data_IF_305915547569
#
_entry.id   IF_305915547569
#
_cell.length_a   1.000
_cell.length_b   1.000
_cell.length_c   1.000
_cell.angle_alpha   90.00
_cell.angle_beta   90.00
_cell.angle_gamma   90.00
#
_symmetry.space_group_name_H-M   'P 1'
#
loop_
_entity.id
_entity.type
_entity.pdbx_description
1 polymer ?
#
# COMPACT_ATOMS: atom_id res chain seq x y z
N UNK A 1 -32.33 31.93 -26.28
CA UNK A 1 -31.57 30.59 -27.58
C UNK A 1 -30.22 30.81 -27.15
N UNK A 2 -29.62 31.51 -26.66
CA UNK A 2 -27.63 32.15 -26.07
C UNK A 2 -27.40 31.27 -25.21
N UNK A 3 -28.49 30.64 -23.69
CA UNK A 3 -28.01 29.99 -22.74
C UNK A 3 -27.48 28.31 -23.23
N UNK A 4 -28.60 27.83 -23.88
CA UNK A 4 -28.58 25.98 -24.00
C UNK A 4 -26.99 26.25 -25.32
N UNK A 5 -26.30 27.00 -25.84
CA UNK A 5 -25.21 27.12 -26.33
C UNK A 5 -23.60 27.14 -25.91
N UNK A 6 -23.82 28.24 -24.91
CA UNK A 6 -22.85 28.48 -24.13
C UNK A 6 -23.01 27.09 -22.84
N UNK A 7 -24.11 26.47 -22.84
CA UNK A 7 -24.35 25.53 -21.88
C UNK A 7 -23.50 23.77 -22.09
N UNK A 8 -23.79 23.79 -23.58
CA UNK A 8 -23.39 22.86 -24.21
C UNK A 8 -21.63 22.86 -24.18
N UNK A 9 -20.84 24.35 -24.55
CA UNK A 9 -19.85 24.65 -24.32
C UNK A 9 -19.27 24.63 -22.85
N UNK A 10 -19.92 24.80 -21.75
CA UNK A 10 -19.17 24.82 -20.21
C UNK A 10 -19.26 23.19 -20.30
N UNK A 11 -20.25 22.77 -20.57
CA UNK A 11 -20.25 20.62 -20.32
C UNK A 11 -19.46 20.33 -20.74
N UNK A 12 -19.06 20.20 -21.92
CA UNK A 12 -17.83 19.76 -23.25
C UNK A 12 -16.70 20.09 -22.42
N UNK A 13 -16.40 21.37 -22.66
CA UNK A 13 -14.85 21.33 -21.89
C UNK A 13 -14.46 21.05 -20.53
N UNK A 14 -15.64 20.55 -19.92
CA UNK A 14 -15.10 20.62 -18.33
C UNK A 14 -14.77 18.44 -18.90
N UNK A 15 -16.02 18.25 -19.35
CA UNK A 15 -15.40 16.40 -19.92
C UNK A 15 -14.44 16.49 -20.28
N UNK A 16 -13.90 17.55 -21.34
CA UNK A 16 -12.57 17.20 -21.81
C UNK A 16 -11.42 17.34 -20.94
N UNK A 17 -11.46 18.28 -19.94
CA UNK A 17 -10.45 18.59 -18.72
C UNK A 17 -10.55 16.76 -18.09
N UNK A 18 -11.49 16.73 -17.73
CA UNK A 18 -11.77 15.38 -17.24
C UNK A 18 -10.65 14.15 -17.77
N UNK A 19 -11.07 13.99 -19.02
CA UNK A 19 -10.32 12.98 -20.07
C UNK A 19 -8.88 13.54 -20.12
N UNK A 20 -8.73 14.61 -19.83
CA UNK A 20 -6.99 15.38 -20.16
C UNK A 20 -6.45 14.91 -18.21
N UNK A 21 -7.49 14.60 -17.95
CA UNK A 21 -6.92 14.25 -16.28
C UNK A 21 -6.79 15.92 -15.32
N UNK A 22 -7.11 16.83 -16.17
CA UNK A 22 -6.73 18.13 -15.52
C UNK A 22 -7.61 18.79 -14.59
N UNK A 23 -8.37 17.58 -13.46
CA UNK A 23 -9.17 17.86 -12.14
C UNK A 23 -9.23 19.08 -11.86
N UNK A 24 -8.78 19.73 -11.25
CA UNK A 24 -8.37 21.26 -10.72
C UNK A 24 -8.55 21.88 -11.47
N UNK A 25 -8.74 22.26 -12.92
CA UNK A 25 -9.40 22.70 -14.12
C UNK A 25 -10.67 22.74 -14.04
N UNK A 26 -11.18 21.46 -14.74
CA UNK A 26 -12.30 20.94 -14.57
C UNK A 26 -13.26 21.39 -13.38
N UNK A 27 -12.93 21.31 -12.27
CA UNK A 27 -13.46 21.96 -10.66
C UNK A 27 -13.59 23.47 -11.02
N UNK A 28 -12.97 23.56 -11.52
CA UNK A 28 -12.98 25.81 -11.20
C UNK A 28 -14.10 25.98 -12.62
N UNK A 29 -13.82 25.02 -14.14
CA UNK A 29 -14.91 25.66 -14.57
C UNK A 29 -16.64 24.81 -14.30
N UNK A 30 -16.63 23.63 -14.04
CA UNK A 30 -18.14 23.41 -13.00
C UNK A 30 -18.54 24.08 -12.08
N UNK A 31 -17.71 24.71 -11.02
CA UNK A 31 -18.15 25.61 -10.29
C UNK A 31 -18.68 26.51 -11.24
N UNK A 32 -17.95 27.51 -12.01
CA UNK A 32 -18.24 28.56 -12.78
C UNK A 32 -19.85 28.57 -13.24
N UNK A 33 -19.87 27.34 -13.80
CA UNK A 33 -21.11 26.57 -14.38
C UNK A 33 -22.27 26.67 -13.59
N UNK A 34 -22.19 26.09 -12.36
CA UNK A 34 -22.57 26.21 -11.58
C UNK A 34 -23.69 27.16 -10.94
N UNK A 35 -22.16 28.59 -10.73
CA UNK A 35 -22.92 29.83 -10.23
C UNK A 35 -24.03 30.47 -11.14
N UNK A 36 -24.03 30.21 -12.35
CA UNK A 36 -24.95 30.22 -13.50
C UNK A 36 -26.71 29.58 -13.10
N UNK A 37 -25.84 28.32 -12.93
CA UNK A 37 -27.38 27.14 -12.50
C UNK A 37 -26.92 26.54 -11.83
N UNK A 38 -27.56 26.15 -10.76
CA UNK A 38 -27.08 26.25 -9.22
C UNK A 38 -27.38 24.61 -9.38
N UNK A 39 -28.39 24.24 -9.95
CA UNK A 39 -29.24 23.15 -9.93
C UNK A 39 -28.87 22.16 -11.53
N UNK A 40 -27.76 22.34 -11.92
CA UNK A 40 -27.04 21.77 -13.26
C UNK A 40 -26.52 20.26 -12.84
N UNK A 41 -27.16 19.00 -12.82
CA UNK A 41 -27.00 17.88 -12.32
C UNK A 41 -26.07 17.31 -13.87
N UNK A 42 -25.81 17.77 -14.50
CA UNK A 42 -24.74 17.04 -15.82
C UNK A 42 -23.49 17.85 -15.19
N UNK A 43 -23.40 18.99 -14.50
CA UNK A 43 -22.20 20.10 -13.93
C UNK A 43 -21.79 19.42 -12.63
N UNK A 44 -23.03 19.20 -11.74
CA UNK A 44 -22.88 18.31 -10.46
C UNK A 44 -22.09 17.27 -10.39
N UNK A 45 -22.58 16.27 -11.61
CA UNK A 45 -22.13 15.08 -11.37
C UNK A 45 -20.31 15.03 -11.97
N UNK A 46 -20.08 16.37 -12.92
CA UNK A 46 -18.95 16.50 -13.48
C UNK A 46 -17.82 17.15 -12.31
N UNK A 47 -18.49 17.88 -11.32
CA UNK A 47 -17.83 17.95 -10.60
C UNK A 47 -17.00 17.09 -8.97
N UNK A 48 -18.04 16.64 -9.13
CA UNK A 48 -17.93 15.53 -7.94
C UNK A 48 -16.88 14.50 -8.64
N UNK A 49 -17.38 14.00 -9.98
CA UNK A 49 -15.53 13.16 -10.30
C UNK A 49 -14.59 14.23 -10.47
N UNK A 50 -14.24 15.53 -10.61
CA UNK A 50 -13.32 16.50 -10.35
C UNK A 50 -12.64 16.36 -9.35
N UNK A 51 -13.51 16.36 -8.23
CA UNK A 51 -13.17 16.43 -6.55
C UNK A 51 -12.63 15.01 -6.49
N UNK A 52 -13.38 14.08 -6.60
CA UNK A 52 -12.80 12.61 -6.61
C UNK A 52 -11.55 12.81 -6.94
N UNK A 53 -10.82 12.90 -8.27
CA UNK A 53 -9.76 13.07 -9.00
C UNK A 53 -8.17 13.65 -8.12
N UNK A 54 -8.97 14.83 -7.42
CA UNK A 54 -8.11 15.47 -6.43
C UNK A 54 -8.21 15.39 -5.13
N UNK A 55 -9.05 14.09 -4.68
CA UNK A 55 -8.98 13.15 -3.29
C UNK A 55 -9.71 13.91 -2.46
N UNK A 56 -10.88 15.27 -2.86
CA UNK A 56 -11.37 16.22 -1.95
C UNK A 56 -12.37 15.22 -2.04
N UNK A 57 -12.37 13.90 -1.35
CA UNK A 57 -13.46 13.27 -1.21
C UNK A 57 -15.35 14.12 -0.23
N UNK A 58 -14.67 14.94 0.79
CA UNK A 58 -15.24 15.67 1.20
C UNK A 58 -16.46 16.82 0.60
N UNK A 59 -16.25 17.63 -0.32
CA UNK A 59 -16.80 18.52 -1.47
C UNK A 59 -17.35 17.54 -2.22
N UNK A 60 -16.33 16.72 -2.60
CA UNK A 60 -17.14 15.18 -3.76
C UNK A 60 -18.56 15.01 -3.22
N UNK A 61 -18.46 14.45 -2.13
CA UNK A 61 -19.98 13.76 -1.48
C UNK A 61 -20.55 14.94 -1.31
N UNK A 62 -20.21 16.00 -0.95
CA UNK A 62 -21.35 17.36 -0.88
C UNK A 62 -22.12 17.22 -2.49
N UNK A 63 -21.21 17.39 -3.16
CA UNK A 63 -21.59 17.34 -4.92
C UNK A 63 -22.44 15.91 -5.34
N UNK A 64 -22.32 15.12 -5.02
CA UNK A 64 -22.85 13.79 -5.14
C UNK A 64 -24.34 13.50 -4.46
N UNK A 65 -24.55 14.19 -3.11
CA UNK A 65 -25.46 14.28 -1.97
C UNK A 65 -26.65 15.14 -3.00
N UNK A 66 -25.82 15.91 -3.16
CA UNK A 66 -26.90 16.92 -4.09
C UNK A 66 -27.90 16.56 -5.35
N UNK A 67 -26.59 15.41 -6.48
CA UNK A 67 -27.32 14.94 -6.94
C UNK A 67 -28.12 13.73 -7.32
N UNK A 68 -27.69 13.04 -6.18
CA UNK A 68 -28.92 11.94 -5.55
C UNK A 68 -29.83 12.61 -5.33
N UNK A 69 -29.85 13.90 -4.50
CA UNK A 69 -31.54 14.43 -3.76
C UNK A 69 -31.84 14.58 -5.40
N UNK A 70 -31.75 15.20 -6.41
CA UNK A 70 -32.15 15.44 -7.46
C UNK A 70 -32.38 14.40 -8.31
N UNK A 71 -31.89 13.19 -8.06
CA UNK A 71 -32.20 12.34 -8.95
C UNK A 71 -31.58 10.93 -8.29
N UNK A 72 -32.80 10.41 -7.44
CA UNK A 72 -33.06 9.27 -6.51
C UNK A 72 -32.59 7.92 -7.09
N UNK A 73 -32.79 7.85 -8.70
CA UNK A 73 -33.03 6.21 -9.43
C UNK A 73 -31.90 6.41 -10.45
N UNK A 74 -30.78 7.63 -9.94
CA UNK A 74 -29.38 7.47 -10.84
C UNK A 74 -28.49 6.60 -10.95
N UNK A 75 -28.35 5.54 -11.04
CA UNK A 75 -27.34 4.33 -10.65
C UNK A 75 -25.81 5.36 -10.70
N UNK A 76 -25.81 6.49 -11.54
CA UNK A 76 -24.64 7.60 -11.90
C UNK A 76 -24.34 8.45 -10.80
N UNK A 77 -25.63 8.71 -9.91
CA UNK A 77 -25.10 9.37 -8.92
C UNK A 77 -25.18 8.82 -7.45
N UNK A 78 -25.57 7.60 -6.97
CA UNK A 78 -25.05 6.50 -6.31
C UNK A 78 -24.10 6.27 -6.08
N UNK A 79 -23.19 5.72 -7.58
CA UNK A 79 -21.82 5.62 -7.40
C UNK A 79 -20.96 6.48 -7.31
N UNK A 80 -21.10 7.74 -8.13
CA UNK A 80 -20.36 9.27 -7.85
C UNK A 80 -20.55 9.24 -5.83
N UNK A 81 -21.57 8.36 -5.69
CA UNK A 81 -21.35 9.43 -3.85
C UNK A 81 -20.58 7.81 -2.83
N UNK A 82 -20.87 7.04 -3.62
CA UNK A 82 -19.72 6.01 -3.28
C UNK A 82 -18.57 6.31 -3.69
N UNK A 83 -17.64 6.67 -4.56
CA UNK A 83 -16.76 7.18 -5.50
C UNK A 83 -16.25 8.20 -4.50
N UNK A 84 -16.98 9.29 -4.03
CA UNK A 84 -16.79 10.15 -2.83
C UNK A 84 -16.57 9.62 -1.70
N UNK A 85 -17.08 8.64 -0.93
CA UNK A 85 -16.79 7.44 0.22
C UNK A 85 -15.69 7.33 -0.28
N UNK A 86 -15.31 6.52 -0.81
CA UNK A 86 -13.70 5.69 -1.00
C UNK A 86 -13.11 6.68 -0.97
N UNK A 87 -12.90 7.80 -1.66
CA UNK A 87 -11.79 8.93 -1.77
C UNK A 87 -11.83 9.72 -0.05
N UNK A 88 -12.71 9.26 0.46
CA UNK A 88 -12.62 9.65 2.62
C UNK A 88 -11.98 8.22 2.91
N UNK A 89 -11.93 7.04 2.60
CA UNK A 89 -11.94 5.65 3.20
C UNK A 89 -13.26 5.12 4.19
N UNK A 90 -14.11 6.18 3.66
CA UNK A 90 -15.65 5.07 4.31
C UNK A 90 -16.70 4.01 3.97
N UNK A 91 -15.53 3.44 4.19
CA UNK A 91 -15.82 2.01 3.14
C UNK A 91 -17.39 1.19 3.67
N UNK A 92 -18.02 1.53 4.62
CA UNK A 92 -19.51 1.36 4.87
C UNK A 92 -20.50 2.31 4.39
N UNK A 93 -20.28 3.73 4.21
CA UNK A 93 -21.04 4.25 3.41
C UNK A 93 -20.78 4.41 1.60
N UNK A 94 -19.87 4.06 1.57
CA UNK A 94 -19.59 3.58 0.33
C UNK A 94 -19.93 2.18 -0.32
N UNK A 95 -19.96 1.32 0.62
CA UNK A 95 -20.70 -0.06 0.08
C UNK A 95 -22.01 0.11 -0.20
N UNK A 96 -22.81 0.77 0.75
CA UNK A 96 -24.35 1.33 1.19
C UNK A 96 -24.71 2.31 -0.19
N UNK A 97 -23.75 2.96 -0.80
CA UNK A 97 -24.26 3.88 -1.93
C UNK A 97 -23.91 2.80 -3.21
N UNK A 98 -22.49 1.82 -3.23
CA UNK A 98 -22.87 1.24 -4.11
C UNK A 98 -23.33 -0.16 -4.51
N UNK A 99 -24.24 -0.46 -3.58
CA UNK A 99 -25.19 -1.18 -3.61
C UNK A 99 -26.45 -0.65 -4.07
N UNK A 100 -27.06 0.14 -3.64
CA UNK A 100 -27.68 1.28 -4.31
C UNK A 100 -27.58 1.08 -6.11
N UNK A 101 -26.56 1.82 -6.30
CA UNK A 101 -26.33 2.27 -7.54
C UNK A 101 -26.39 0.77 -8.47
N UNK A 102 -25.54 -0.48 -8.08
CA UNK A 102 -25.84 -1.72 -8.87
C UNK A 102 -27.31 -2.17 -8.37
N UNK A 103 -28.09 -2.38 -7.70
CA UNK A 103 -29.88 -2.03 -7.73
C UNK A 103 -30.59 -1.33 -8.57
N UNK A 104 -30.15 -0.31 -8.79
CA UNK A 104 -31.01 0.69 -10.21
C UNK A 104 -30.16 0.26 -11.07
N UNK A 105 -28.78 -0.06 -11.86
CA UNK A 105 -28.42 -0.33 -12.80
C UNK A 105 -27.60 -1.68 -12.32
N UNK A 106 -27.74 -2.91 -12.78
CA UNK A 106 -27.48 -4.09 -12.43
C UNK A 106 -26.46 -4.45 -13.95
N UNK A 107 -26.51 -3.78 -15.17
CA UNK A 107 -25.19 -4.17 -15.99
C UNK A 107 -24.44 -2.59 -15.90
N UNK A 108 -24.42 -1.92 -15.22
CA UNK A 108 -23.32 -0.81 -14.98
C UNK A 108 -21.99 -1.86 -13.79
N UNK A 109 -21.30 -2.14 -15.00
CA UNK A 109 -19.95 -2.23 -14.66
C UNK A 109 -19.18 -1.78 -13.70
N UNK A 110 -19.00 -0.47 -13.44
CA UNK A 110 -18.37 0.49 -12.74
C UNK A 110 -19.10 0.76 -11.62
N UNK A 111 -20.49 0.44 -11.06
CA UNK A 111 -21.07 0.52 -9.96
C UNK A 111 -20.41 -1.30 -9.40
N UNK A 112 -20.50 -2.24 -9.99
CA UNK A 112 -19.92 -3.08 -9.71
C UNK A 112 -18.58 -3.34 -8.99
N UNK A 113 -17.65 -2.27 -9.58
CA UNK A 113 -16.49 -2.33 -9.33
C UNK A 113 -16.23 -1.34 -8.29
N UNK A 114 -17.36 -0.32 -8.49
CA UNK A 114 -17.04 0.61 -6.79
C UNK A 114 -17.32 -0.32 -5.76
N UNK A 115 -18.59 -1.59 -6.18
CA UNK A 115 -18.45 -2.39 -4.36
C UNK A 115 -17.29 -3.05 -4.13
N UNK A 116 -16.66 -3.70 -5.12
CA UNK A 116 -15.55 -3.95 -5.11
C UNK A 116 -14.75 -3.67 -4.59
N UNK A 117 -14.40 -2.15 -4.80
CA UNK A 117 -13.08 -1.77 -4.01
C UNK A 117 -13.93 -1.16 -2.37
N UNK A 118 -15.36 -0.89 -2.26
CA UNK A 118 -15.62 -0.59 -1.04
C UNK A 118 -15.56 -1.97 0.03
N UNK A 119 -16.27 -3.40 -0.49
CA UNK A 119 -16.02 -4.30 -0.27
C UNK A 119 -13.95 -4.77 0.21
N UNK A 120 -13.25 -4.48 -0.57
CA UNK A 120 -11.88 -4.37 -0.57
C UNK A 120 -11.49 -3.67 0.65
N UNK A 121 -11.88 -2.40 0.73
CA UNK A 121 -11.21 -1.46 2.10
C UNK A 121 -11.70 -2.43 3.32
N UNK A 122 -13.23 -2.99 3.29
CA UNK A 122 -13.52 -3.57 4.51
C UNK A 122 -12.71 -4.98 4.28
N UNK A 123 -11.64 -5.25 3.71
CA UNK A 123 -10.83 -6.24 4.16
C UNK A 123 -12.60 -7.46 3.98
N UNK A 124 -13.12 -7.68 2.90
CA UNK A 124 -14.26 -8.48 2.46
C UNK A 124 -14.02 -9.39 1.00
N UNK A 125 -12.99 -9.39 0.99
CA UNK A 125 -12.44 -9.83 -0.03
C UNK A 125 -12.74 -11.34 -1.03
N UNK A 126 -13.58 -12.18 -0.22
CA UNK A 126 -14.19 -12.44 -1.27
C UNK A 126 -16.07 -12.17 -2.00
N UNK A 127 -16.55 -11.31 -0.93
CA UNK A 127 -17.25 -10.79 -1.93
C UNK A 127 -16.87 -9.68 -2.42
N UNK A 128 -15.72 -8.90 -2.50
CA UNK A 128 -15.51 -8.31 -3.46
C UNK A 128 -14.53 -8.96 -4.89
N UNK A 129 -13.84 -9.71 -4.50
CA UNK A 129 -13.90 -10.96 -6.10
C UNK A 129 -15.20 -11.08 -6.48
N UNK A 130 -16.09 -11.24 -5.88
CA UNK A 130 -17.85 -11.81 -6.67
C UNK A 130 -18.22 -10.48 -7.30
N UNK A 131 -18.46 -9.43 -7.10
CA UNK A 131 -18.20 -7.69 -7.40
C UNK A 131 -17.43 -7.40 -8.56
N UNK A 132 -15.84 -7.76 -8.21
CA UNK A 132 -15.35 -7.61 -9.55
C UNK A 132 -15.42 -8.45 -10.62
N UNK A 133 -15.49 -9.78 -10.27
CA UNK A 133 -15.78 -11.13 -11.42
C UNK A 133 -17.20 -10.43 -12.09
N UNK A 134 -18.08 -9.85 -11.66
CA UNK A 134 -19.49 -9.33 -12.40
C UNK A 134 -18.91 -7.82 -12.93
N UNK A 135 -18.15 -7.15 -12.36
CA UNK A 135 -17.59 -6.08 -13.55
C UNK A 135 -17.13 -6.63 -14.92
N UNK A 136 -16.04 -7.51 -14.58
CA UNK A 136 -15.63 -7.98 -15.42
C UNK A 136 -16.52 -9.36 -16.65
N UNK A 137 -17.77 -9.12 -16.16
CA UNK A 137 -18.25 -10.20 -17.22
C UNK A 137 -18.94 -9.26 -18.17
N UNK A 138 -19.53 -8.09 -17.16
CA UNK A 138 -20.19 -6.91 -18.49
C UNK A 138 -19.33 -6.44 -19.20
N UNK A 139 -18.07 -6.01 -18.82
CA UNK A 139 -16.93 -5.51 -19.75
C UNK A 139 -15.54 -5.99 -19.25
N UNK A 140 -15.21 -7.00 -19.94
CA UNK A 140 -14.57 -8.35 -20.44
C UNK A 140 -12.70 -7.53 -20.41
N UNK A 141 -12.57 -6.12 -20.55
CA UNK A 141 -11.55 -5.63 -21.44
C UNK A 141 -11.30 -4.35 -20.33
N UNK A 142 -11.46 -3.92 -19.58
CA UNK A 142 -11.63 -3.04 -18.20
C UNK A 142 -9.96 -3.19 -17.88
N UNK A 143 -9.46 -2.46 -18.03
CA UNK A 143 -7.99 -2.57 -17.09
C UNK A 143 -8.23 -2.70 -15.95
N UNK A 144 -8.95 -1.59 -15.07
CA UNK A 144 -8.86 -1.38 -13.99
C UNK A 144 -9.48 -2.31 -13.06
N UNK A 145 -10.61 -3.01 -13.70
CA UNK A 145 -11.33 -3.95 -13.20
C UNK A 145 -10.35 -5.37 -13.14
N UNK A 146 -9.66 -5.77 -13.84
CA UNK A 146 -8.20 -6.84 -13.91
C UNK A 146 -6.97 -6.45 -13.09
N UNK A 147 -7.14 -5.61 -12.75
CA UNK A 147 -6.15 -5.04 -11.41
C UNK A 147 -6.57 -4.83 -10.30
N UNK A 148 -7.73 -4.22 -10.22
CA UNK A 148 -8.64 -4.78 -8.61
C UNK A 148 -8.89 -6.67 -8.71
N UNK A 149 -8.87 -6.90 -9.62
CA UNK A 149 -8.96 -8.40 -9.57
C UNK A 149 -7.57 -9.28 -8.65
N UNK A 150 -6.68 -8.99 -10.02
CA UNK A 150 -4.99 -8.77 -9.37
C UNK A 150 -5.11 -9.10 -8.04
N UNK A 151 -5.31 -8.08 -7.74
CA UNK A 151 -4.64 -7.30 -5.80
C UNK A 151 -5.50 -8.38 -4.87
N UNK A 152 -7.00 -8.24 -5.47
CA UNK A 152 -8.10 -9.58 -4.47
C UNK A 152 -7.27 -10.76 -4.84
N UNK A 153 -6.78 -11.52 -5.56
CA UNK A 153 -6.00 -12.74 -5.69
C UNK A 153 -4.68 -12.81 -4.92
N UNK A 154 -3.95 -11.54 -5.01
CA UNK A 154 -3.09 -11.57 -3.84
C UNK A 154 -3.20 -11.30 -2.56
N UNK A 155 -4.36 -10.96 -1.74
CA UNK A 155 -4.79 -11.18 -0.71
C UNK A 155 -4.90 -12.83 -0.58
N UNK A 156 -4.98 -13.88 -0.76
CA UNK A 156 -5.28 -15.30 -0.93
C UNK A 156 -3.71 -15.84 -0.98
N UNK A 157 -3.49 -16.86 -0.19
CA UNK A 157 -2.16 -17.63 0.15
C UNK A 157 -1.64 -17.93 -1.32
N UNK A 158 -2.81 -18.55 -1.77
CA UNK A 158 -2.78 -19.53 -3.28
C UNK A 158 -3.56 -18.84 -4.69
N UNK A 159 -3.74 -17.56 -4.30
CA UNK A 159 -3.90 -17.06 -5.72
C UNK A 159 -2.71 -15.65 -6.14
N UNK A 160 -1.53 -16.63 -6.40
CA UNK A 160 -0.48 -15.89 -6.63
C UNK A 160 -0.42 -15.49 -8.28
N UNK A 161 -0.93 -16.95 -8.87
CA UNK A 161 -1.31 -17.73 -10.23
C UNK A 161 -1.95 -16.76 -11.50
N UNK A 162 -3.32 -16.54 -10.46
CA UNK A 162 -4.41 -15.95 -10.93
C UNK A 162 -4.23 -14.28 -10.82
N UNK A 163 -3.61 -14.06 -10.44
CA UNK A 163 -3.30 -12.82 -9.99
C UNK A 163 -2.23 -12.58 -11.19
N UNK A 164 -1.41 -13.03 -11.39
CA UNK A 164 -0.09 -12.84 -11.97
C UNK A 164 -0.95 -13.10 -13.90
N UNK A 165 -1.69 -13.84 -14.01
CA UNK A 165 -2.96 -14.22 -15.49
C UNK A 165 -3.71 -12.14 -15.03
N UNK A 166 -4.81 -12.38 -14.02
CA UNK A 166 -4.74 -10.99 -14.60
C UNK A 166 -3.56 -9.47 -14.47
N UNK A 167 -3.36 -9.09 -13.77
CA UNK A 167 -2.15 -8.20 -14.30
C UNK A 167 -1.19 -7.98 -15.72
N UNK A 168 -1.31 -9.63 -16.19
CA UNK A 168 -0.63 -9.86 -17.22
C UNK A 168 -1.67 -9.06 -18.48
N UNK A 169 -3.12 -9.55 -18.17
CA UNK A 169 -3.70 -9.27 -18.96
C UNK A 169 -4.31 -7.88 -19.10
N UNK A 170 -4.10 -7.17 -17.90
CA UNK A 170 -4.26 -5.72 -17.44
C UNK A 170 -2.58 -4.75 -18.38
N UNK A 171 -2.00 -5.82 -18.66
CA UNK A 171 -0.46 -5.05 -19.00
C UNK A 171 -0.73 -4.85 -21.03
N UNK A 172 -1.82 -6.15 -21.04
CA UNK A 172 -1.86 -6.29 -22.70
C UNK A 172 -2.41 -5.36 -23.11
N UNK A 173 -3.75 -4.83 -22.45
CA UNK A 173 -4.38 -3.55 -22.91
C UNK A 173 -3.82 -2.45 -22.60
N UNK A 174 -2.90 -2.28 -21.26
CA UNK A 174 -2.10 -1.02 -21.22
C UNK A 174 -0.85 -1.65 -21.07
N UNK A 175 0.05 -1.34 -21.87
CA UNK A 175 1.27 -1.87 -21.07
C UNK A 175 2.35 -0.52 -20.12
N UNK A 176 2.10 0.59 -20.18
CA UNK A 176 2.38 1.35 -19.21
C UNK A 176 1.69 1.91 -17.79
N UNK A 177 0.42 0.90 -17.50
CA UNK A 177 -0.20 0.94 -16.44
C UNK A 177 0.99 0.71 -15.07
N UNK A 178 0.70 1.69 -14.41
CA UNK A 178 1.59 1.42 -13.37
C UNK A 178 1.45 0.79 -12.25
N UNK A 179 -0.02 0.65 -12.05
CA UNK A 179 -0.66 -0.38 -11.15
C UNK A 179 -0.45 -1.87 -11.57
N UNK A 180 -0.74 -2.25 -12.40
CA UNK A 180 -0.42 -3.84 -13.27
C UNK A 180 0.79 -4.15 -12.97
N UNK A 181 1.97 -3.20 -13.36
CA UNK A 181 3.45 -3.18 -13.39
C UNK A 181 4.12 -4.00 -12.27
N UNK A 182 3.49 -2.94 -11.06
CA UNK A 182 3.59 -3.16 -9.62
C UNK A 182 2.85 -3.83 -9.18
N UNK A 183 1.62 -4.74 -9.63
CA UNK A 183 0.98 -5.49 -9.13
C UNK A 183 1.52 -7.22 -9.77
N UNK A 184 2.30 -6.67 -10.79
CA UNK A 184 2.66 -8.29 -11.49
C UNK A 184 3.91 -8.35 -10.84
N UNK A 185 5.03 -7.44 -10.32
CA UNK A 185 5.91 -7.24 -9.35
C UNK A 185 6.33 -8.17 -7.99
N UNK A 186 5.15 -7.67 -7.47
CA UNK A 186 4.59 -8.43 -6.56
C UNK A 186 4.30 -9.86 -6.25
N UNK A 187 3.37 -10.10 -7.24
CA UNK A 187 2.99 -11.25 -7.11
C UNK A 187 4.12 -12.44 -8.40
N UNK A 188 5.33 -12.19 -8.94
CA UNK A 188 6.05 -12.56 -8.87
C UNK A 188 7.34 -12.51 -7.97
N UNK A 189 7.31 -11.86 -6.74
CA UNK A 189 8.19 -11.67 -6.21
C UNK A 189 8.80 -12.60 -5.65
N UNK A 190 8.66 -14.51 -5.84
CA UNK A 190 9.00 -15.30 -4.97
C UNK A 190 9.87 -15.92 -6.75
N UNK A 191 9.51 -15.64 -7.45
CA UNK A 191 9.89 -15.83 -8.53
C UNK A 191 11.45 -15.32 -9.22
N UNK A 192 11.05 -13.73 -9.35
CA UNK A 192 12.06 -13.08 -8.75
C UNK A 192 13.27 -12.34 -8.50
N UNK A 193 12.83 -13.05 -7.18
CA UNK A 193 13.84 -12.57 -5.82
C UNK A 193 13.62 -11.57 -5.87
N UNK A 194 14.23 -11.09 -4.53
CA UNK A 194 14.04 -9.48 -3.89
C UNK A 194 14.30 -8.45 -4.45
N UNK A 195 15.87 -8.99 -5.11
CA UNK A 195 16.44 -7.52 -5.91
C UNK A 195 15.58 -7.67 -7.70
N UNK A 196 15.02 -8.69 -7.86
CA UNK A 196 14.31 -8.92 -9.29
C UNK A 196 13.15 -7.82 -9.21
N UNK A 197 12.47 -8.03 -8.23
CA UNK A 197 11.16 -7.24 -7.32
C UNK A 197 11.37 -5.35 -7.54
N UNK A 198 12.43 -5.38 -6.63
CA UNK A 198 12.85 -4.19 -6.56
C UNK A 198 13.23 -3.40 -7.33
N UNK A 199 13.72 -4.05 -8.76
CA UNK A 199 13.94 -3.62 -10.26
C UNK A 199 12.72 -3.50 -10.78
N UNK A 200 11.82 -4.30 -11.21
CA UNK A 200 10.49 -3.67 -11.50
C UNK A 200 9.93 -2.63 -10.64
N UNK A 201 9.33 -2.99 -9.38
CA UNK A 201 8.99 -1.69 -8.73
C UNK A 201 9.60 -0.29 -8.91
N UNK A 202 11.15 -0.20 -9.17
CA UNK A 202 11.51 1.03 -9.96
C UNK A 202 11.37 1.45 -10.93
N UNK A 203 10.85 0.19 -12.18
CA UNK A 203 10.60 1.00 -13.42
C UNK A 203 8.51 0.85 -13.19
N UNK A 204 8.02 0.59 -12.69
CA UNK A 204 6.52 1.14 -12.22
C UNK A 204 7.05 2.98 -11.53
N UNK A 205 7.73 2.67 -10.78
CA UNK A 205 8.02 4.46 -10.30
C UNK A 205 8.46 5.21 -11.60
N UNK A 206 9.37 4.91 -12.45
CA UNK A 206 9.64 5.39 -13.62
C UNK A 206 8.65 6.31 -14.71
N UNK A 207 7.44 5.28 -14.55
CA UNK A 207 6.49 5.02 -15.22
C UNK A 207 5.58 6.26 -14.68
N UNK A 208 5.15 6.42 -13.43
CA UNK A 208 4.62 7.17 -12.59
C UNK A 208 5.56 7.91 -11.73
N UNK A 209 6.17 8.72 -11.33
CA UNK A 209 6.88 9.34 -10.81
C UNK A 209 6.34 9.98 -9.70
N UNK A 210 4.88 10.11 -9.22
CA UNK A 210 3.86 11.04 -8.93
C UNK A 210 3.46 10.15 -7.58
N UNK A 211 3.28 8.55 -7.98
CA UNK A 211 2.62 7.28 -7.09
C UNK A 211 4.30 6.90 -6.16
N UNK A 212 3.58 6.80 -4.69
CA UNK A 212 4.45 6.81 -4.22
C UNK A 212 4.52 5.17 -3.40
N UNK A 213 3.53 4.88 -4.15
CA UNK A 213 3.01 3.40 -3.46
C UNK A 213 4.40 2.29 -3.93
N UNK A 214 4.80 2.49 -5.27
CA UNK A 214 5.67 1.00 -5.91
C UNK A 214 7.54 1.56 -4.97
N UNK A 215 7.34 2.85 -4.38
CA UNK A 215 8.82 3.21 -3.82
C UNK A 215 8.56 2.51 -2.37
N UNK A 216 7.16 2.48 -1.92
CA UNK A 216 7.05 2.07 -0.98
C UNK A 216 7.44 0.51 -0.50
N UNK A 217 6.73 0.23 -1.57
CA UNK A 217 6.85 -1.61 -1.15
C UNK A 217 8.34 -1.74 -1.65
N UNK A 218 8.91 -1.30 -2.85
CA UNK A 218 10.67 -1.48 -3.07
C UNK A 218 11.28 -1.34 -1.63
N UNK A 219 10.82 -0.38 -0.74
CA UNK A 219 11.64 0.13 0.80
C UNK A 219 11.18 -1.15 1.57
N UNK A 220 9.74 -1.77 1.71
CA UNK A 220 9.38 -2.71 2.31
C UNK A 220 10.72 -4.30 2.09
N UNK A 221 10.44 -4.58 0.85
CA UNK A 221 11.03 -5.58 -0.01
C UNK A 221 12.22 -5.06 0.41
N UNK A 222 13.21 -4.36 0.56
CA UNK A 222 14.78 -4.13 0.75
C UNK A 222 14.79 -4.40 2.18
N UNK A 223 13.92 -3.84 3.30
CA UNK A 223 13.98 -4.21 4.92
C UNK A 223 13.50 -5.35 4.72
N UNK A 224 13.28 -6.28 4.22
CA UNK A 224 12.42 -7.87 4.32
C UNK A 224 13.82 -8.41 3.82
N UNK A 225 14.37 -8.13 2.84
CA UNK A 225 16.09 -8.47 2.02
C UNK A 225 17.13 -8.47 3.53
N UNK A 226 17.11 -7.19 4.02
CA UNK A 226 17.64 -6.98 5.32
C UNK A 226 17.23 -8.06 6.52
N UNK A 227 16.21 -7.72 7.27
CA UNK A 227 15.99 -8.45 8.12
C UNK A 227 16.30 -9.90 8.36
N UNK A 228 15.61 -10.55 6.62
CA UNK A 228 15.77 -12.29 6.53
C UNK A 228 18.01 -12.76 6.32
N UNK A 229 18.26 -11.48 6.02
CA UNK A 229 19.86 -11.50 6.15
C UNK A 229 20.19 -11.75 7.41
N UNK A 230 19.67 -10.88 8.31
CA UNK A 230 20.15 -10.60 9.72
C UNK A 230 19.78 -11.69 10.44
N UNK A 231 18.69 -12.54 10.13
CA UNK A 231 18.12 -14.32 10.48
C UNK A 231 19.52 -14.97 10.82
N UNK A 232 20.39 -15.36 9.61
CA UNK A 232 21.26 -16.31 9.51
C UNK A 232 22.47 -15.79 10.53
N UNK A 233 22.39 -14.19 10.73
CA UNK A 233 23.92 -13.77 11.59
C UNK A 233 23.60 -14.37 13.02
N UNK A 234 22.34 -14.27 13.08
CA UNK A 234 21.78 -14.10 14.71
C UNK A 234 21.71 -15.80 15.02
N UNK A 235 21.16 -16.81 14.22
CA UNK A 235 21.45 -18.41 13.74
C UNK A 235 22.81 -18.70 13.96
N UNK A 236 23.83 -18.36 13.50
CA UNK A 236 25.44 -18.56 13.46
C UNK A 236 26.30 -18.49 14.36
N UNK A 237 25.74 -16.68 14.85
CA UNK A 237 26.25 -16.42 16.48
C UNK A 237 25.96 -17.53 17.35
N UNK A 238 24.51 -18.05 17.62
CA UNK A 238 23.95 -18.94 18.57
C UNK A 238 24.65 -20.11 18.36
N UNK A 239 24.72 -20.80 17.55
CA UNK A 239 25.18 -22.45 17.15
C UNK A 239 27.03 -21.70 17.57
N UNK A 240 26.95 -21.18 17.30
CA UNK A 240 28.93 -20.86 17.79
C UNK A 240 29.31 -21.09 18.97
N UNK A 241 27.89 -19.73 19.81
CA UNK A 241 28.28 -19.96 21.53
C UNK A 241 27.54 -21.35 21.95
N UNK A 242 26.66 -22.04 21.54
CA UNK A 242 26.23 -23.69 21.66
C UNK A 242 27.56 -24.82 21.87
N UNK A 243 28.27 -24.39 20.53
CA UNK A 243 29.38 -25.16 20.42
C UNK A 243 30.43 -25.20 21.55
N UNK A 244 30.62 -23.24 22.14
CA UNK A 244 31.46 -22.99 22.76
C UNK A 244 30.78 -23.63 24.67
N UNK A 245 29.63 -23.68 24.96
CA UNK A 245 29.14 -24.48 25.57
C UNK A 245 29.18 -25.67 25.74
N UNK A 246 29.17 -26.50 24.84
CA UNK A 246 30.03 -27.93 24.96
C UNK A 246 31.05 -28.37 25.22
N UNK A 247 31.89 -27.78 25.53
CA UNK A 247 33.33 -27.94 25.53
C UNK A 247 33.93 -28.35 26.97
N UNK A 248 33.15 -28.97 27.62
CA UNK A 248 33.34 -29.29 28.77
C UNK A 248 35.01 -29.73 28.93
N UNK A 249 36.18 -29.00 28.62
CA UNK A 249 37.63 -29.12 28.56
C UNK A 249 38.57 -28.49 29.45
N UNK A 250 37.63 -27.05 29.66
CA UNK A 250 38.95 -26.17 30.47
C UNK A 250 39.86 -25.33 29.47
N UNK A 251 39.83 -25.45 28.27
CA UNK A 251 40.60 -24.55 26.89
C UNK A 251 39.64 -23.25 27.05
N UNK A 252 40.51 -22.38 26.74
CA UNK A 252 40.20 -20.79 26.99
C UNK A 252 39.11 -20.47 25.81
N UNK A 253 38.31 -19.73 26.35
CA UNK A 253 36.90 -19.53 25.99
C UNK A 253 37.08 -18.09 24.84
N UNK A 254 38.25 -17.67 24.45
CA UNK A 254 38.89 -16.53 24.05
C UNK A 254 38.40 -16.61 22.36
N UNK A 255 38.79 -17.42 21.99
CA UNK A 255 39.11 -17.97 20.19
C UNK A 255 37.37 -17.41 19.70
N UNK A 256 36.33 -18.30 20.30
CA UNK A 256 35.15 -18.43 20.21
C UNK A 256 34.48 -16.71 20.21
N UNK A 257 34.63 -16.21 21.37
CA UNK A 257 34.38 -15.06 21.82
C UNK A 257 34.65 -13.57 20.65
N UNK A 258 35.98 -14.05 20.62
CA UNK A 258 36.62 -13.03 19.21
C UNK A 258 35.74 -13.57 18.13
N UNK A 259 36.01 -14.68 17.50
CA UNK A 259 34.49 -14.70 16.41
C UNK A 259 33.45 -14.44 16.50
N UNK A 260 32.60 -14.85 17.55
CA UNK A 260 31.29 -14.33 17.34
C UNK A 260 31.30 -12.38 17.54
N UNK A 261 32.46 -11.56 18.13
CA UNK A 261 32.39 -10.19 18.09
C UNK A 261 33.07 -10.01 16.84
N UNK A 262 33.68 -10.65 15.99
CA UNK A 262 33.87 -9.88 14.96
C UNK A 262 32.72 -10.14 14.07
N UNK A 263 32.09 -11.48 13.73
CA UNK A 263 30.54 -11.73 13.37
C UNK A 263 29.77 -10.44 13.35
N UNK A 264 29.60 -10.28 14.74
CA UNK A 264 28.75 -9.02 15.38
C UNK A 264 28.99 -7.75 14.72
N UNK A 265 30.58 -7.72 15.37
CA UNK A 265 30.74 -6.03 14.41
C UNK A 265 30.96 -5.95 12.97
N UNK A 266 31.25 -7.34 11.82
CA UNK A 266 30.28 -7.63 10.80
C UNK A 266 28.97 -7.39 10.32
N UNK A 267 28.34 -7.83 11.19
CA UNK A 267 27.18 -7.68 10.95
C UNK A 267 26.23 -6.22 11.10
N UNK A 268 26.64 -5.41 12.26
CA UNK A 268 26.94 -3.69 12.17
C UNK A 268 27.76 -2.92 11.13
N UNK A 269 28.83 -3.57 10.26
CA UNK A 269 29.04 -2.99 9.48
C UNK A 269 28.63 -3.40 7.87
N UNK A 270 27.66 -4.09 8.03
CA UNK A 270 27.02 -4.84 7.00
C UNK A 270 25.56 -3.83 7.37
N UNK A 271 24.89 -4.18 8.14
CA UNK A 271 23.85 -3.10 8.14
C UNK A 271 23.77 -1.41 8.22
N UNK A 272 25.22 -1.20 8.85
CA UNK A 272 25.44 0.45 8.75
C UNK A 272 25.78 0.96 7.12
N UNK A 273 26.32 -0.01 6.33
CA UNK A 273 26.78 0.02 4.45
C UNK A 273 25.01 -0.12 4.02
N UNK A 274 24.20 -1.18 4.41
CA UNK A 274 22.64 -1.58 3.97
C UNK A 274 22.07 -0.35 4.15
N UNK A 275 22.07 0.23 5.44
CA UNK A 275 20.95 1.90 6.06
C UNK A 275 21.36 3.12 4.90
N UNK A 276 23.18 2.88 4.27
CA UNK A 276 23.45 4.26 3.80
C UNK A 276 23.09 4.17 2.65
N UNK A 277 22.49 2.99 1.90
CA UNK A 277 21.66 2.52 0.94
C UNK A 277 20.26 3.60 0.67
N UNK A 278 19.57 3.24 1.94
CA UNK A 278 18.21 3.98 2.11
C UNK A 278 18.45 5.46 1.68
N UNK A 279 17.73 5.74 0.35
CA UNK A 279 17.48 7.13 0.21
C UNK A 279 17.18 7.92 1.08
N UNK A 280 17.40 9.27 0.78
CA UNK A 280 17.07 10.25 1.62
C UNK A 280 15.40 10.69 1.94
N UNK A 281 14.80 10.27 0.79
CA UNK A 281 13.05 9.90 0.82
C UNK A 281 12.71 8.81 1.77
N UNK A 282 13.54 7.81 1.94
CA UNK A 282 13.42 6.56 2.95
C UNK A 282 13.64 7.22 4.09
N UNK A 283 14.70 7.80 4.34
CA UNK A 283 14.79 7.93 6.11
C UNK A 283 13.78 9.37 6.01
N UNK A 284 13.32 10.01 5.56
CA UNK A 284 12.17 11.02 5.59
C UNK A 284 11.01 10.67 6.35
N UNK A 285 10.51 9.05 5.27
CA UNK A 285 10.24 8.48 5.92
C UNK A 285 9.91 7.95 6.84
N UNK A 286 11.04 7.37 7.45
CA UNK A 286 11.60 6.93 8.53
C UNK A 286 11.00 7.91 9.75
N UNK A 287 11.68 9.23 9.49
CA UNK A 287 11.32 9.94 10.30
C UNK A 287 9.60 10.20 10.56
N UNK A 288 9.08 10.34 9.63
CA UNK A 288 7.48 10.65 10.04
C UNK A 288 6.58 8.85 10.83
N UNK A 289 7.35 8.08 10.33
CA UNK A 289 6.23 6.75 10.89
C UNK A 289 7.15 6.54 12.57
N UNK A 290 8.35 7.46 12.49
CA UNK A 290 8.71 7.68 13.96
C UNK A 290 8.01 8.68 15.18
N UNK A 291 7.86 9.39 14.30
CA UNK A 291 6.83 10.69 14.88
C UNK A 291 5.22 10.30 14.94
N UNK A 292 4.48 9.70 14.07
CA UNK A 292 3.50 8.64 13.88
C UNK A 292 3.06 7.84 14.99
N UNK A 293 4.03 7.06 14.95
CA UNK A 293 4.04 5.91 16.17
C UNK A 293 5.32 5.64 17.16
N UNK A 294 4.98 6.11 18.72
CA UNK A 294 5.71 6.26 19.42
C UNK A 294 6.71 4.62 19.73
N UNK A 295 5.58 3.80 19.51
CA UNK A 295 5.22 2.09 19.97
C UNK A 295 6.69 1.77 19.26
N UNK A 296 7.01 2.38 17.54
CA UNK A 296 7.81 1.92 16.87
C UNK A 296 9.04 2.39 16.99
N UNK A 297 9.16 3.53 17.20
CA UNK A 297 10.47 4.41 17.69
C UNK A 297 10.69 4.32 18.95
N UNK A 298 10.25 3.83 20.05
CA UNK A 298 10.61 3.09 21.34
C UNK A 298 11.25 1.51 20.85
N UNK A 299 10.30 0.85 20.26
CA UNK A 299 11.15 -0.57 19.46
C UNK A 299 12.16 -0.43 18.89
N UNK A 300 12.28 0.33 17.70
CA UNK A 300 13.76 0.97 16.92
C UNK A 300 14.49 1.30 17.78
N UNK A 301 14.51 2.21 18.27
CA UNK A 301 15.57 2.71 19.51
C UNK A 301 15.74 1.63 20.88
N UNK A 302 14.92 0.76 21.30
CA UNK A 302 15.04 -0.29 22.24
C UNK A 302 16.14 -1.22 21.38
N UNK A 303 15.89 -1.40 19.94
CA UNK A 303 16.66 -2.83 19.05
C UNK A 303 18.25 -2.10 18.82
N UNK A 304 17.96 -0.17 18.63
CA UNK A 304 19.64 0.20 18.55
C UNK A 304 20.43 -0.19 19.62
N UNK A 305 19.46 0.39 21.45
CA UNK A 305 20.17 0.10 22.36
C UNK A 305 20.83 -0.96 22.96
N UNK A 306 19.93 -2.09 21.95
CA UNK A 306 20.65 -3.44 22.65
C UNK A 306 21.81 -3.63 21.85
N UNK A 307 21.57 -3.17 20.32
CA UNK A 307 23.14 -3.20 19.69
C UNK A 307 24.07 -2.70 20.19
N UNK A 308 23.88 -1.64 20.69
CA UNK A 308 25.12 -0.94 21.24
C UNK A 308 25.47 -1.22 22.68
N UNK A 309 24.74 -1.94 23.43
CA UNK A 309 25.05 -2.38 24.87
C UNK A 309 25.01 -3.75 24.40
N UNK A 310 25.31 -4.64 23.95
CA UNK A 310 25.62 -6.03 23.59
C UNK A 310 27.08 -6.24 22.81
N UNK A 311 27.57 -5.03 22.13
CA UNK A 311 28.54 -5.49 21.71
C UNK A 311 29.51 -4.74 22.87
N UNK A 312 29.13 -3.61 23.49
CA UNK A 312 29.85 -3.51 24.84
C UNK A 312 30.22 -4.86 25.89
N UNK A 313 28.95 -5.62 26.02
CA UNK A 313 29.37 -6.74 27.08
C UNK A 313 30.05 -7.73 26.04
N UNK A 314 29.89 -7.67 24.94
CA UNK A 314 30.54 -9.18 24.27
C UNK A 314 32.05 -8.76 24.72
N UNK A 315 32.31 -7.42 24.52
CA UNK A 315 33.77 -6.80 24.79
C UNK A 315 34.22 -7.10 26.18
N UNK A 316 33.53 -6.09 27.14
CA UNK A 316 33.74 -6.39 28.28
C UNK A 316 33.68 -7.85 29.41
N UNK A 317 33.55 -8.69 28.81
CA UNK A 317 33.66 -9.98 29.02
C UNK A 317 33.09 -10.72 30.56
N UNK A 318 31.73 -10.38 30.37
CA UNK A 318 30.47 -10.88 31.51
C UNK A 318 30.05 -12.10 31.42
N UNK A 319 29.42 -12.81 32.33
CA UNK A 319 29.31 -13.93 32.36
C UNK A 319 28.09 -14.12 31.72
N UNK A 320 27.77 -15.44 30.91
CA UNK A 320 26.59 -15.99 30.06
C UNK A 320 25.52 -15.87 30.68
N UNK A 321 24.54 -15.53 31.74
CA UNK A 321 23.93 -14.86 32.24
C UNK A 321 23.34 -13.64 31.42
N UNK A 322 23.99 -12.37 31.51
CA UNK A 322 23.77 -10.89 31.12
C UNK A 322 23.08 -11.10 29.36
N UNK A 323 24.42 -11.95 28.60
CA UNK A 323 24.18 -12.03 27.41
C UNK A 323 22.77 -12.93 27.21
N UNK A 324 22.01 -14.47 27.77
CA UNK A 324 21.51 -14.55 27.20
C UNK A 324 20.46 -13.63 27.71
N UNK A 325 20.36 -12.72 28.27
CA UNK A 325 19.16 -11.73 28.79
C UNK A 325 18.81 -10.55 27.84
N UNK A 326 20.21 -10.36 26.71
CA UNK A 326 20.37 -9.76 25.92
C UNK A 326 19.81 -9.91 24.68
N UNK A 327 19.65 -12.00 24.44
CA UNK A 327 18.72 -12.05 23.37
C UNK A 327 17.40 -12.45 23.26
N UNK A 328 17.24 -12.46 24.59
CA UNK A 328 15.65 -12.38 24.82
C UNK A 328 15.32 -11.21 24.91
N UNK A 329 15.59 -9.72 25.06
CA UNK A 329 15.48 -8.77 24.59
C UNK A 329 15.68 -8.62 23.14
N UNK A 330 16.34 -9.18 22.33
CA UNK A 330 16.21 -9.08 20.88
C UNK A 330 14.97 -10.09 20.37
N UNK A 331 14.64 -11.00 21.01
CA UNK A 331 13.91 -11.94 20.20
C UNK A 331 12.23 -11.21 20.49
N UNK A 332 12.49 -10.47 21.68
CA UNK A 332 11.63 -9.70 21.90
C UNK A 332 11.26 -8.51 21.12
N UNK A 333 11.93 -7.75 20.24
CA UNK A 333 12.60 -6.67 20.10
C UNK A 333 11.84 -6.75 17.90
N UNK A 334 12.55 -8.12 17.72
CA UNK A 334 11.74 -8.38 15.98
C UNK A 334 10.71 -9.05 16.56
N UNK A 335 10.30 -9.65 17.33
CA UNK A 335 8.78 -10.44 17.64
C UNK A 335 7.90 -9.04 17.68
N UNK A 336 7.92 -8.07 18.20
CA UNK A 336 7.28 -6.44 18.65
C UNK A 336 7.26 -5.38 17.19
N UNK A 337 8.39 -6.11 16.55
CA UNK A 337 8.72 -4.83 15.24
C UNK A 337 7.88 -5.82 14.11
N UNK A 338 7.83 -7.29 14.21
CA UNK A 338 7.57 -7.91 13.15
C UNK A 338 5.71 -8.12 13.37
N UNK A 339 5.48 -8.05 14.72
CA UNK A 339 4.21 -8.45 15.01
C UNK A 339 3.48 -6.65 15.04
N UNK A 340 4.38 -5.54 14.87
CA UNK A 340 4.23 -4.60 14.94
C UNK A 340 3.92 -4.36 13.16
N UNK A 341 4.97 -4.70 12.79
CA UNK A 341 4.50 -4.68 10.83
C UNK A 341 3.42 -5.52 10.45
N UNK A 342 2.77 -6.51 11.12
CA UNK A 342 2.05 -7.17 10.89
C UNK A 342 0.25 -6.38 11.19
N UNK A 343 0.48 -5.94 12.63
CA UNK A 343 -0.47 -5.15 12.59
C UNK A 343 -0.54 -3.32 12.06
N UNK A 344 0.53 -2.43 11.64
CA UNK A 344 0.63 -1.41 10.90
C UNK A 344 -0.19 -2.20 9.33
N UNK A 345 0.10 -3.59 8.48
CA UNK A 345 -0.20 -3.77 7.53
C UNK A 345 -1.64 -4.21 8.24
N UNK A 346 -2.15 -4.26 9.00
CA UNK A 346 -3.25 -4.72 9.48
C UNK A 346 -4.47 -4.02 10.10
N UNK A 347 -3.28 -2.49 10.45
CA UNK A 347 -4.15 -1.14 10.83
C UNK A 347 -4.10 -0.34 9.22
N UNK A 348 -3.36 -0.62 8.34
CA UNK A 348 -3.52 -0.03 7.53
C UNK A 348 -4.81 -0.70 6.25
N UNK A 349 -5.18 -2.10 6.89
CA UNK A 349 -6.04 -3.08 6.41
C UNK A 349 -7.73 -2.48 7.69
N UNK A 350 -7.71 -1.77 8.40
CA UNK A 350 -8.69 -1.29 9.10
C UNK A 350 -9.17 0.10 9.13
N UNK A 351 -8.19 1.35 9.25
CA UNK A 351 -8.41 2.57 9.07
C UNK A 351 -8.18 2.96 7.45
N UNK A 352 -8.06 2.15 6.73
CA UNK A 352 -7.73 2.25 5.13
C UNK A 352 -8.63 1.86 4.30
#
# INVERSE_FOLDING_TARGET
MTSGVAEAGAYQRVAALLELGRHAEAEALARQGLAQEPQDFRLLSQLAQSLIGQGKGAEAAEAARTLVAQQPESAHAHRLLARSHLAREEFGQAEEAARQAVALDPEDAWSHYTLACALFGQDRTTRARRAAREALRIEPEQTAFLVLLGYLHLRDAHGKEEAQDAFQRALRLEPENTDAVRGLALARSDQLGLDGTIRELRRSLSLDPTDPEPAYDALLVKLWQILKRQEWLTILSFWMFFQGVRGSGGESYIVPRLVVGVLLGAGVVMAGRSFREISAAGWRFLSVVCRRSPKFAVSAASTAICFATGEFWAVAGSHASAIVAHIGYWQRGLVIVGTWLAELVARRRRRG
#
